data_IF_832424262580
#
_entry.id   IF_832424262580
#
_cell.length_a   1.000
_cell.length_b   1.000
_cell.length_c   1.000
_cell.angle_alpha   90.00
_cell.angle_beta   90.00
_cell.angle_gamma   90.00
#
_symmetry.space_group_name_H-M   'P 1'
#
loop_
_entity.id
_entity.type
_entity.pdbx_description
1 polymer ?
#
# COMPACT_ATOMS: atom_id res chain seq x y z
N UNK A 1 -7.00 12.17 -18.25
CA UNK A 1 -7.23 11.93 -17.30
C UNK A 1 -6.28 11.23 -16.28
N UNK A 2 -5.63 11.25 -15.33
CA UNK A 2 -4.49 10.87 -14.56
C UNK A 2 -4.94 9.01 -14.41
N UNK A 3 -3.67 8.48 -13.66
CA UNK A 3 -4.75 7.23 -12.65
C UNK A 3 -5.34 7.23 -11.63
N UNK A 4 -4.81 8.40 -10.88
CA UNK A 4 -5.82 8.80 -9.74
C UNK A 4 -7.27 8.64 -10.39
N UNK A 5 -7.04 9.62 -11.62
CA UNK A 5 -8.45 9.99 -11.72
C UNK A 5 -9.57 8.70 -12.40
N UNK A 6 -8.83 8.06 -12.96
CA UNK A 6 -9.08 6.47 -13.50
C UNK A 6 -9.99 5.70 -12.23
N UNK A 7 -9.06 5.72 -11.47
CA UNK A 7 -9.73 4.94 -10.41
C UNK A 7 -10.47 5.87 -9.88
N UNK A 8 -10.37 7.07 -9.41
CA UNK A 8 -11.77 7.57 -8.91
C UNK A 8 -13.05 7.58 -9.86
N UNK A 9 -13.17 7.43 -11.27
CA UNK A 9 -14.16 7.07 -11.90
C UNK A 9 -14.08 6.00 -11.93
N UNK A 10 -13.84 4.95 -11.78
CA UNK A 10 -14.29 3.27 -11.10
C UNK A 10 -14.84 3.24 -9.71
N UNK A 11 -14.58 3.95 -9.00
CA UNK A 11 -14.89 4.35 -7.57
C UNK A 11 -16.77 5.10 -7.80
N UNK A 12 -16.38 6.06 -8.27
CA UNK A 12 -17.79 6.76 -7.84
C UNK A 12 -18.41 6.29 -9.00
N UNK A 13 -18.71 5.76 -10.32
CA UNK A 13 -19.12 4.82 -11.39
C UNK A 13 -20.00 3.72 -10.20
N UNK A 14 -19.09 3.11 -9.29
CA UNK A 14 -19.39 1.62 -8.27
C UNK A 14 -20.05 2.35 -7.39
N UNK A 15 -19.93 3.79 -6.56
CA UNK A 15 -21.00 4.29 -5.90
C UNK A 15 -22.38 4.90 -6.50
N UNK A 16 -22.23 4.97 -7.45
CA UNK A 16 -23.90 5.75 -8.15
C UNK A 16 -24.90 4.32 -8.00
N UNK A 17 -23.82 3.22 -7.70
CA UNK A 17 -25.29 2.18 -7.86
C UNK A 17 -25.50 1.78 -6.50
N UNK A 18 -25.05 2.55 -5.22
CA UNK A 18 -25.85 1.99 -4.23
C UNK A 18 -26.75 1.97 -3.70
N UNK A 19 -27.54 0.81 -3.04
CA UNK A 19 -28.42 0.59 -2.87
C UNK A 19 -29.55 -0.57 -4.04
N UNK A 20 -28.52 -0.21 -4.95
CA UNK A 20 -29.44 -1.18 -6.06
C UNK A 20 -29.10 -2.66 -5.33
N UNK A 21 -30.98 -2.73 -5.72
CA UNK A 21 -31.21 -4.28 -5.15
C UNK A 21 -31.64 -4.96 -5.64
N UNK A 22 -32.30 -6.61 -5.38
CA UNK A 22 -32.84 -7.58 -5.58
C UNK A 22 -34.45 -7.36 -5.68
N UNK A 23 -35.01 -7.52 -4.65
CA UNK A 23 -36.03 -6.93 -3.92
C UNK A 23 -36.81 -5.92 -4.72
N UNK A 24 -36.20 -4.62 -5.34
CA UNK A 24 -37.23 -3.71 -5.99
C UNK A 24 -37.05 -3.62 -8.02
N UNK A 25 -36.16 -5.01 -8.24
CA UNK A 25 -35.33 -5.29 -9.09
C UNK A 25 -34.47 -3.71 -9.80
N UNK A 26 -33.94 -3.22 -9.21
CA UNK A 26 -32.90 -2.44 -9.45
C UNK A 26 -31.64 -2.59 -10.21
N UNK A 27 -31.09 -3.95 -9.31
CA UNK A 27 -29.90 -4.34 -9.57
C UNK A 27 -29.64 -5.08 -11.08
N UNK A 28 -31.15 -5.64 -12.04
CA UNK A 28 -31.28 -5.79 -13.35
C UNK A 28 -30.50 -4.80 -14.48
N UNK A 29 -30.52 -3.31 -14.26
CA UNK A 29 -29.49 -2.42 -14.91
C UNK A 29 -28.58 -3.06 -14.87
N UNK A 30 -27.64 -3.09 -13.85
CA UNK A 30 -26.29 -3.89 -13.75
C UNK A 30 -26.11 -5.12 -14.62
N UNK A 31 -26.56 -6.03 -13.97
CA UNK A 31 -26.83 -7.22 -14.91
C UNK A 31 -26.81 -7.19 -17.05
N UNK A 32 -27.90 -6.42 -16.97
CA UNK A 32 -28.28 -6.34 -18.45
C UNK A 32 -27.18 -5.47 -19.01
N UNK A 33 -26.71 -4.49 -18.62
CA UNK A 33 -25.23 -3.78 -18.80
C UNK A 33 -24.01 -4.48 -19.21
N UNK A 34 -23.74 -5.62 -18.22
CA UNK A 34 -22.60 -6.78 -18.83
C UNK A 34 -23.33 -6.94 -19.48
N UNK A 35 -24.49 -7.58 -20.00
CA UNK A 35 -24.79 -8.58 -20.57
C UNK A 35 -25.15 -7.96 -22.35
N UNK A 36 -25.13 -6.72 -22.05
CA UNK A 36 -24.36 -5.91 -23.75
C UNK A 36 -23.84 -6.03 -24.32
N UNK A 37 -22.52 -6.19 -23.60
CA UNK A 37 -21.23 -6.60 -23.94
C UNK A 37 -20.70 -7.43 -25.00
N UNK A 38 -19.96 -7.68 -26.15
CA UNK A 38 -20.01 -9.04 -26.14
C UNK A 38 -18.19 -9.09 -26.58
N UNK A 39 -17.97 -9.99 -27.28
CA UNK A 39 -18.20 -11.25 -27.09
C UNK A 39 -18.61 -11.62 -25.14
N UNK A 40 -19.63 -12.35 -24.45
CA UNK A 40 -19.92 -12.60 -23.58
C UNK A 40 -18.71 -13.56 -22.72
N UNK A 41 -18.12 -12.94 -21.43
CA UNK A 41 -17.09 -13.67 -20.90
C UNK A 41 -17.45 -15.52 -20.47
N UNK A 42 -17.15 -16.37 -20.92
CA UNK A 42 -17.58 -18.01 -20.81
C UNK A 42 -18.52 -18.61 -21.89
N UNK A 43 -18.75 -17.18 -22.56
CA UNK A 43 -20.29 -17.54 -23.55
C UNK A 43 -21.58 -17.26 -22.95
N UNK A 44 -21.21 -16.93 -21.63
CA UNK A 44 -22.42 -16.98 -20.44
C UNK A 44 -23.41 -15.59 -20.35
N UNK A 45 -24.53 -15.37 -20.25
CA UNK A 45 -25.28 -14.19 -20.24
C UNK A 45 -25.68 -14.91 -18.46
N UNK A 46 -25.04 -13.86 -17.79
CA UNK A 46 -25.66 -13.86 -16.74
C UNK A 46 -27.00 -13.46 -16.06
N UNK A 47 -27.91 -14.01 -15.46
CA UNK A 47 -29.54 -13.90 -14.92
C UNK A 47 -29.48 -13.24 -14.14
N UNK A 48 -31.13 -12.70 -13.71
CA UNK A 48 -31.21 -12.04 -12.59
C UNK A 48 -31.22 -12.42 -11.11
N UNK A 49 -31.68 -14.10 -11.57
CA UNK A 49 -31.61 -14.86 -10.30
C UNK A 49 -29.85 -15.51 -10.00
N UNK A 50 -28.99 -15.18 -10.78
CA UNK A 50 -27.40 -15.73 -10.45
C UNK A 50 -26.72 -14.89 -9.46
N UNK A 51 -25.75 -15.29 -8.48
CA UNK A 51 -24.39 -14.35 -7.90
C UNK A 51 -23.85 -13.68 -9.23
N UNK A 52 -24.31 -12.01 -8.68
CA UNK A 52 -23.98 -11.12 -9.05
C UNK A 52 -22.71 -9.94 -8.56
N UNK A 53 -21.96 -10.31 -7.88
CA UNK A 53 -20.97 -9.69 -7.63
C UNK A 53 -19.65 -9.78 -8.26
N UNK A 54 -19.35 -10.47 -9.15
CA UNK A 54 -18.27 -10.51 -10.28
C UNK A 54 -18.92 -9.50 -11.33
N UNK A 55 -20.20 -9.89 -11.62
CA UNK A 55 -20.56 -8.94 -12.95
C UNK A 55 -20.38 -7.56 -12.46
N UNK A 56 -20.76 -7.13 -11.33
CA UNK A 56 -20.96 -6.10 -10.38
C UNK A 56 -20.00 -5.23 -11.03
N UNK A 57 -18.31 -5.67 -10.58
CA UNK A 57 -16.74 -5.09 -10.74
C UNK A 57 -16.82 -5.27 -12.56
N UNK A 58 -17.52 -5.95 -12.95
CA UNK A 58 -17.10 -5.79 -14.63
C UNK A 58 -18.19 -4.75 -15.05
N UNK A 59 -19.08 -4.60 -14.84
CA UNK A 59 -19.83 -3.82 -15.08
C UNK A 59 -19.95 -2.20 -14.83
N UNK A 60 -18.90 -2.17 -13.76
CA UNK A 60 -17.98 -0.63 -13.68
C UNK A 60 -17.19 -0.36 -14.27
N UNK A 61 -16.39 -1.47 -14.52
CA UNK A 61 -15.26 -1.25 -15.74
C UNK A 61 -15.93 -0.64 -16.92
N UNK A 62 -17.23 -1.99 -17.54
CA UNK A 62 -17.90 -1.17 -18.62
C UNK A 62 -18.43 0.49 -18.48
N UNK A 63 -19.22 0.38 -17.46
CA UNK A 63 -20.37 2.00 -17.29
C UNK A 63 -19.11 2.95 -17.71
N UNK A 64 -17.41 2.74 -16.57
CA UNK A 64 -16.69 3.92 -16.49
C UNK A 64 -16.53 3.46 -17.73
N UNK A 65 -16.22 2.89 -18.91
CA UNK A 65 -15.04 3.04 -20.13
C UNK A 65 -13.86 2.51 -19.78
N UNK A 66 -13.79 1.40 -18.54
CA UNK A 66 -12.93 0.96 -18.30
C UNK A 66 -12.13 -0.19 -18.45
N UNK A 67 -12.90 -1.29 -19.35
CA UNK A 67 -12.85 -2.28 -19.82
C UNK A 67 -11.34 -2.91 -19.82
N UNK A 68 -10.34 -2.15 -20.10
CA UNK A 68 -8.94 -2.71 -20.15
C UNK A 68 -8.02 -2.67 -18.99
N UNK A 69 -8.63 -1.39 -18.39
CA UNK A 69 -7.77 -1.55 -16.93
C UNK A 69 -8.69 -2.73 -15.80
N UNK A 70 -10.00 -2.87 -15.81
CA UNK A 70 -10.95 -3.32 -14.87
C UNK A 70 -11.33 -4.89 -16.03
N UNK A 71 -10.53 -6.25 -15.54
CA UNK A 71 -10.84 -7.59 -16.41
C UNK A 71 -12.10 -7.97 -16.06
N UNK A 72 -12.90 -8.02 -17.23
CA UNK A 72 -14.45 -8.29 -17.73
C UNK A 72 -14.33 -10.09 -16.87
N UNK A 73 -15.42 -10.33 -16.35
CA UNK A 73 -15.67 -12.17 -15.78
C UNK A 73 -17.46 -11.59 -14.98
N UNK A 74 -18.06 -13.06 -15.13
CA UNK A 74 -19.05 -13.14 -14.56
C UNK A 74 -18.65 -14.02 -13.13
N UNK A 75 -17.52 -14.86 -13.05
CA UNK A 75 -17.22 -15.25 -11.81
C UNK A 75 -15.80 -15.41 -11.23
N UNK A 76 -15.91 -15.19 -9.51
CA UNK A 76 -14.73 -14.66 -8.91
C UNK A 76 -13.54 -15.76 -8.84
N UNK A 77 -13.61 -17.01 -9.35
CA UNK A 77 -12.29 -17.67 -9.52
C UNK A 77 -11.71 -17.47 -10.63
N UNK A 78 -12.70 -17.52 -11.70
CA UNK A 78 -12.05 -17.26 -13.10
C UNK A 78 -11.52 -15.68 -13.47
N UNK A 79 -12.10 -14.94 -12.29
CA UNK A 79 -11.55 -13.24 -12.41
C UNK A 79 -9.98 -13.43 -11.70
N UNK A 80 -10.10 -13.86 -10.74
CA UNK A 80 -8.57 -13.78 -10.23
C UNK A 80 -7.87 -14.84 -11.13
N UNK A 81 -8.14 -15.70 -11.89
CA UNK A 81 -7.57 -16.65 -12.94
C UNK A 81 -7.09 -15.62 -14.21
N UNK A 82 -7.94 -14.74 -14.46
CA UNK A 82 -7.51 -13.71 -15.37
C UNK A 82 -6.41 -12.35 -14.76
N UNK A 83 -6.57 -11.93 -13.38
CA UNK A 83 -6.03 -11.65 -12.80
C UNK A 83 -4.58 -11.56 -12.68
N UNK A 84 -4.19 -13.47 -12.72
CA UNK A 84 -2.78 -13.74 -12.55
C UNK A 84 -2.49 -13.95 -13.63
N UNK A 85 -2.88 -14.55 -14.80
CA UNK A 85 -2.70 -14.60 -16.13
C UNK A 85 -2.21 -13.17 -16.92
N UNK A 86 -2.76 -11.95 -16.21
CA UNK A 86 -2.58 -10.68 -16.67
C UNK A 86 -0.80 -10.30 -15.57
N UNK A 87 -0.16 -10.78 -14.73
CA UNK A 87 0.75 -10.44 -14.10
C UNK A 87 0.65 -9.55 -13.24
N UNK A 88 -1.44 -9.62 -12.52
CA UNK A 88 -1.80 -8.33 -11.79
C UNK A 88 -2.48 -8.83 -10.66
N UNK A 89 -1.88 -9.87 -9.71
CA UNK A 89 -2.73 -10.62 -8.82
C UNK A 89 -1.80 -10.24 -7.84
N UNK A 90 -2.57 -9.92 -6.53
CA UNK A 90 -1.71 -10.09 -5.40
C UNK A 90 -2.32 -10.66 -4.13
N UNK A 91 -1.63 -11.85 -3.91
CA UNK A 91 -1.87 -12.71 -3.08
C UNK A 91 -1.75 -12.52 -1.64
N UNK A 92 -0.77 -11.70 -1.03
CA UNK A 92 -0.48 -11.39 0.36
C UNK A 92 -1.64 -10.34 0.47
N UNK A 93 -2.67 -10.71 1.81
CA UNK A 93 -3.29 -10.68 2.37
C UNK A 93 -3.23 -9.06 3.56
N UNK A 94 -1.47 -8.91 3.71
CA UNK A 94 -1.28 -7.71 4.59
C UNK A 94 -1.43 -6.62 3.37
N UNK A 95 -1.28 -6.72 2.23
CA UNK A 95 -1.25 -5.61 1.14
C UNK A 95 -2.47 -4.51 1.47
N UNK A 96 -1.69 -3.55 1.60
CA UNK A 96 -2.41 -2.23 1.30
C UNK A 96 -3.16 -2.35 -0.04
N UNK A 97 -4.42 -1.68 0.08
CA UNK A 97 -5.11 -1.49 -1.67
C UNK A 97 -5.11 0.07 -1.87
N UNK A 98 -4.80 0.24 -2.66
CA UNK A 98 -5.41 1.40 -3.61
C UNK A 98 -6.74 1.48 -3.61
N UNK A 99 -7.57 2.65 -3.54
CA UNK A 99 -8.72 2.83 -4.54
C UNK A 99 -9.01 2.52 -5.84
N UNK A 100 -9.77 1.24 -6.20
CA UNK A 100 -10.12 0.80 -7.87
C UNK A 100 -9.61 -0.34 -7.34
N UNK A 101 -8.52 -0.62 -6.85
CA UNK A 101 -8.45 -2.45 -6.86
C UNK A 101 -9.43 -3.18 -6.57
N UNK A 102 -9.49 -4.15 -6.71
CA UNK A 102 -10.58 -5.61 -6.63
C UNK A 102 -10.15 -6.46 -5.23
N UNK A 103 -11.27 -6.66 -4.82
CA UNK A 103 -10.66 -7.06 -3.63
C UNK A 103 -11.40 -8.62 -3.96
N UNK A 104 -11.21 -9.62 -2.95
CA UNK A 104 -11.44 -11.11 -3.30
C UNK A 104 -11.83 -11.83 -1.95
N UNK A 105 -13.04 -12.29 -1.65
CA UNK A 105 -12.88 -13.23 -0.30
C UNK A 105 -13.31 -14.42 -0.35
N UNK A 106 -12.57 -15.39 0.43
CA UNK A 106 -12.64 -16.67 1.03
C UNK A 106 -13.36 -16.47 2.50
N UNK A 107 -14.53 -16.63 3.01
CA UNK A 107 -14.90 -16.38 4.25
C UNK A 107 -14.98 -17.47 5.15
N UNK A 108 -14.29 -19.19 4.28
CA UNK A 108 -14.40 -20.46 5.01
C UNK A 108 -12.69 -20.28 5.19
N UNK A 109 -11.87 -19.30 5.56
CA UNK A 109 -10.23 -19.23 5.73
C UNK A 109 -10.15 -19.55 6.90
N UNK A 110 -9.85 -21.33 7.04
CA UNK A 110 -9.46 -22.05 8.06
C UNK A 110 -7.83 -22.36 7.82
N UNK A 111 -6.71 -21.82 7.23
CA UNK A 111 -5.71 -21.66 7.22
C UNK A 111 -4.55 -20.77 7.74
N UNK A 112 -2.96 -21.33 7.52
CA UNK A 112 -2.27 -20.03 7.93
C UNK A 112 -1.27 -19.38 7.05
N UNK A 113 -1.19 -18.18 7.27
CA UNK A 113 -0.42 -17.22 5.91
C UNK A 113 -1.73 -17.17 4.54
N UNK A 114 -0.77 -16.63 3.82
CA UNK A 114 -1.74 -15.90 2.78
C UNK A 114 -3.29 -16.90 2.94
N UNK A 115 -4.08 -16.39 2.25
CA UNK A 115 -5.03 -16.89 2.40
C UNK A 115 -5.28 -17.59 0.43
N UNK A 116 -5.46 -18.74 0.34
CA UNK A 116 -5.17 -19.54 -0.86
C UNK A 116 -6.35 -20.21 -1.80
N UNK A 117 -7.27 -20.19 -0.80
CA UNK A 117 -8.60 -20.83 -1.08
C UNK A 117 -9.76 -20.38 -2.46
N UNK A 118 -11.04 -20.77 -2.26
CA UNK A 118 -11.59 -20.64 -3.93
C UNK A 118 -12.22 -19.53 -3.28
N UNK A 119 -12.19 -18.03 -4.06
CA UNK A 119 -13.29 -17.09 -4.00
C UNK A 119 -14.81 -17.03 -3.79
N UNK A 120 -15.54 -17.17 -2.59
CA UNK A 120 -16.94 -16.82 -2.44
C UNK A 120 -17.41 -15.40 -3.06
N UNK A 121 -16.42 -14.11 -3.11
CA UNK A 121 -17.12 -13.18 -2.88
C UNK A 121 -16.20 -12.31 -3.76
N UNK A 122 -16.11 -10.91 -4.01
CA UNK A 122 -15.07 -9.87 -4.84
C UNK A 122 -16.01 -8.39 -4.31
N UNK A 123 -15.46 -7.63 -4.63
CA UNK A 123 -15.60 -6.29 -4.52
C UNK A 123 -14.88 -5.33 -4.87
N UNK A 124 -14.96 -3.85 -4.90
CA UNK A 124 -13.91 -2.58 -5.55
C UNK A 124 -14.21 -1.91 -4.42
N UNK A 125 -12.34 -2.11 -4.17
CA UNK A 125 -11.63 -0.68 -3.06
C UNK A 125 -12.72 1.00 -3.07
N UNK A 126 -12.85 1.15 -2.14
CA UNK A 126 -13.50 2.60 -2.43
C UNK A 126 -12.11 3.54 -2.05
N UNK A 127 -11.23 2.70 -0.86
CA UNK A 127 -9.75 3.77 -0.27
C UNK A 127 -9.94 3.04 1.06
N UNK A 128 -8.72 3.61 1.26
CA UNK A 128 -7.91 3.47 2.78
C UNK A 128 -7.92 4.10 3.64
N UNK A 129 -8.62 3.91 5.09
CA UNK A 129 -8.38 4.91 6.25
C UNK A 129 -7.53 4.32 6.79
N UNK A 130 -6.40 4.57 7.46
CA UNK A 130 -5.74 3.96 8.99
C UNK A 130 -5.73 2.47 8.62
N UNK A 131 -5.93 1.73 9.18
CA UNK A 131 -6.28 0.03 8.81
C UNK A 131 -7.30 -0.55 7.93
N UNK A 132 -8.25 0.60 7.87
CA UNK A 132 -9.49 0.28 7.15
C UNK A 132 -9.52 0.37 5.96
N UNK A 133 -10.15 -0.75 4.89
CA UNK A 133 -10.42 -0.82 3.82
C UNK A 133 -11.53 -0.45 3.60
N UNK A 134 -12.32 0.25 3.08
CA UNK A 134 -13.45 0.50 2.58
C UNK A 134 -14.22 -0.17 1.54
N UNK A 135 -14.86 -0.69 1.27
CA UNK A 135 -15.20 -1.58 -0.42
C UNK A 135 -16.96 -1.41 -0.52
N UNK A 136 -17.02 -1.37 -2.03
CA UNK A 136 -17.89 -1.42 -2.40
C UNK A 136 -18.70 -2.78 -3.45
N UNK A 137 -19.56 -3.41 -2.97
CA UNK A 137 -19.47 -5.26 -3.14
C UNK A 137 -21.19 -4.85 -3.97
N UNK A 138 -21.49 -5.81 -5.32
CA UNK A 138 -22.42 -6.18 -5.69
C UNK A 138 -23.06 -7.24 -5.18
N UNK A 139 -24.44 -7.61 -4.99
CA UNK A 139 -24.93 -8.70 -4.26
C UNK A 139 -24.15 -8.92 -3.25
N UNK A 140 -24.01 -8.06 -2.34
CA UNK A 140 -23.87 -8.00 -0.50
C UNK A 140 -25.40 -7.93 -0.43
N UNK A 141 -25.88 -9.23 0.56
CA UNK A 141 -27.02 -9.25 1.26
C UNK A 141 -28.09 -8.69 -0.27
N UNK A 142 -28.24 -9.23 -1.27
CA UNK A 142 -28.80 -9.18 -2.55
C UNK A 142 -28.99 -7.54 -2.86
N UNK A 143 -27.67 -7.10 -2.73
CA UNK A 143 -27.59 -5.22 -3.06
C UNK A 143 -26.36 -4.68 -3.30
N UNK A 144 -26.15 -3.71 -3.82
CA UNK A 144 -25.06 -2.99 -3.86
C UNK A 144 -24.64 -2.01 -1.99
N UNK A 145 -23.73 -2.40 -1.61
CA UNK A 145 -23.42 -2.03 -0.52
C UNK A 145 -21.97 -2.01 -0.11
N UNK A 146 -21.82 -1.16 0.88
CA UNK A 146 -20.15 -1.05 1.72
C UNK A 146 -20.35 -2.11 2.47
N UNK A 147 -19.12 -2.55 2.67
CA UNK A 147 -17.97 -2.95 3.83
C UNK A 147 -16.89 -2.43 4.31
N UNK A 148 -17.07 -2.12 5.50
CA UNK A 148 -15.66 -2.04 5.83
C UNK A 148 -14.63 -3.02 6.60
N UNK A 149 -13.52 -3.36 6.14
CA UNK A 149 -12.70 -4.20 5.96
C UNK A 149 -11.48 -4.34 7.08
N UNK A 150 -10.80 -4.97 8.03
CA UNK A 150 -9.38 -4.79 8.63
C UNK A 150 -8.77 -5.18 7.33
N UNK A 151 -7.41 -4.06 6.63
CA UNK A 151 -6.06 -4.52 6.08
C UNK A 151 -5.59 -5.81 6.80
N UNK A 152 -5.38 -6.66 6.36
CA UNK A 152 -4.76 -8.23 6.78
C UNK A 152 -5.85 -8.68 7.49
N UNK A 153 -6.98 -8.73 6.71
CA UNK A 153 -8.02 -9.72 7.65
C UNK A 153 -8.25 -10.98 6.73
N UNK A 154 -8.34 -12.08 7.76
CA UNK A 154 -7.77 -13.75 7.47
C UNK A 154 -8.73 -13.79 5.83
N UNK A 155 -10.08 -13.58 6.18
CA UNK A 155 -11.25 -13.66 4.47
C UNK A 155 -10.36 -13.33 3.74
N UNK A 156 -10.00 -12.68 3.26
CA UNK A 156 -9.11 -11.33 2.27
C UNK A 156 -8.47 -12.86 1.39
N UNK A 157 -9.08 -12.91 0.30
CA UNK A 157 -8.49 -13.84 -0.37
C UNK A 157 -7.06 -13.16 -1.31
N UNK A 158 -7.60 -12.26 -1.63
CA UNK A 158 -6.27 -10.65 -1.74
C UNK A 158 -7.00 -10.44 -3.53
N UNK A 159 -6.27 -9.72 -3.90
CA UNK A 159 -6.51 -8.39 -5.02
C UNK A 159 -5.98 -8.56 -6.48
N UNK A 160 -6.80 -8.46 -7.17
CA UNK A 160 -6.77 -8.57 -8.43
C UNK A 160 -6.86 -6.42 -8.55
N UNK A 161 -5.28 -6.09 -9.03
CA UNK A 161 -4.38 -5.24 -9.59
C UNK A 161 -5.03 -4.34 -11.23
N UNK A 162 -6.35 -3.54 -11.24
CA UNK A 162 -6.38 -2.93 -12.72
C UNK A 162 -5.27 -2.19 -13.23
N UNK A 163 -5.06 -2.16 -14.54
CA UNK A 163 -4.21 -1.20 -15.38
C UNK A 163 -4.75 -0.02 -15.30
N UNK A 164 -5.05 0.50 -14.74
CA UNK A 164 -5.22 2.17 -15.08
C UNK A 164 -4.34 2.92 -15.12
N UNK A 165 -3.23 2.85 -15.16
CA UNK A 165 -1.44 3.41 -15.75
C UNK A 165 -1.57 3.57 -17.09
N UNK A 166 -2.42 2.24 -17.97
CA UNK A 166 -2.00 1.62 -19.32
C UNK A 166 -2.81 2.57 -19.68
N UNK A 167 -4.34 3.28 -19.26
CA UNK A 167 -5.28 4.32 -19.36
C UNK A 167 -5.10 5.42 -19.47
N UNK A 168 -4.14 5.97 -18.49
CA UNK A 168 -3.45 7.00 -18.35
C UNK A 168 -3.06 8.03 -19.31
N UNK A 169 -4.20 8.98 -19.98
CA UNK A 169 -3.39 10.16 -21.14
C UNK A 169 -2.58 11.77 -20.00
N UNK A 170 -2.92 11.84 -19.00
CA UNK A 170 -1.63 12.85 -17.99
C UNK A 170 -0.99 12.44 -17.35
N UNK A 171 0.17 12.57 -17.34
CA UNK A 171 0.96 12.63 -15.76
C UNK A 171 -0.06 12.78 -14.71
N UNK A 172 0.42 12.32 -13.95
CA UNK A 172 -0.47 12.37 -12.42
C UNK A 172 0.21 14.09 -12.37
N UNK A 173 -0.20 15.00 -12.07
CA UNK A 173 0.25 16.46 -11.14
C UNK A 173 1.02 15.81 -9.83
N UNK A 174 2.52 15.83 -9.94
CA UNK A 174 2.89 15.94 -8.70
C UNK A 174 2.23 16.16 -7.61
N UNK A 175 2.11 15.78 -6.68
CA UNK A 175 1.07 15.94 -5.86
C UNK A 175 1.76 17.03 -4.86
N UNK A 176 0.93 18.13 -4.92
CA UNK A 176 1.30 19.38 -4.21
C UNK A 176 2.07 19.03 -3.00
N UNK A 177 3.24 18.67 -2.71
CA UNK A 177 4.14 18.75 -1.72
C UNK A 177 3.88 19.55 -0.47
N UNK A 178 2.90 19.48 0.58
CA UNK A 178 2.42 20.29 1.51
C UNK A 178 3.93 21.05 1.24
N UNK A 179 4.14 22.41 1.73
CA UNK A 179 5.65 22.98 1.59
C UNK A 179 6.10 22.08 2.99
N UNK A 180 6.81 21.33 2.52
CA UNK A 180 7.82 20.36 3.48
C UNK A 180 8.27 20.14 4.63
N UNK A 181 7.45 20.46 5.86
CA UNK A 181 7.76 20.44 7.01
C UNK A 181 8.82 19.66 7.11
N UNK A 182 10.26 20.92 7.60
CA UNK A 182 11.30 19.96 7.56
C UNK A 182 11.45 18.84 8.36
N UNK A 183 12.48 17.61 8.49
CA UNK A 183 12.16 16.41 8.89
C UNK A 183 12.84 17.03 9.87
N UNK A 184 12.64 15.80 11.20
CA UNK A 184 12.92 15.57 12.92
C UNK A 184 14.32 15.87 12.81
N UNK A 185 14.87 15.18 12.10
CA UNK A 185 16.20 15.93 11.99
C UNK A 185 17.05 17.00 11.60
N UNK A 186 16.57 18.04 10.37
CA UNK A 186 16.28 18.92 10.20
C UNK A 186 16.12 19.76 11.58
N UNK A 187 15.57 19.47 12.11
CA UNK A 187 14.65 20.47 12.87
C UNK A 187 15.05 20.37 14.60
N UNK A 188 15.79 19.22 14.97
CA UNK A 188 16.64 18.69 15.71
C UNK A 188 18.20 19.63 15.42
N UNK A 189 18.66 19.93 14.44
CA UNK A 189 19.93 20.30 14.10
C UNK A 189 19.41 22.02 14.43
N UNK A 190 18.16 22.80 13.89
CA UNK A 190 18.06 24.03 14.55
C UNK A 190 17.50 24.37 15.88
N UNK A 191 16.87 23.00 16.34
CA UNK A 191 16.80 22.97 18.06
C UNK A 191 18.44 23.41 18.94
N UNK A 192 19.43 22.19 17.93
CA UNK A 192 20.70 22.38 18.43
C UNK A 192 21.31 23.75 18.25
N UNK A 193 20.57 24.56 17.02
CA UNK A 193 21.48 26.40 17.00
C UNK A 193 20.63 26.96 17.67
N UNK A 194 20.02 26.56 18.97
CA UNK A 194 18.68 27.73 19.46
C UNK A 194 17.88 28.15 18.94
N UNK A 195 17.30 27.98 17.28
CA UNK A 195 16.21 28.78 16.49
C UNK A 195 14.66 27.97 17.47
N UNK A 196 14.68 27.41 18.50
CA UNK A 196 13.80 27.11 18.94
C UNK A 196 13.51 27.24 20.44
N UNK A 197 14.27 28.14 20.90
CA UNK A 197 13.84 28.37 22.23
C UNK A 197 14.28 27.23 23.19
N UNK A 198 14.27 27.61 24.57
CA UNK A 198 14.47 26.24 25.91
C UNK A 198 13.40 25.73 26.33
N UNK A 199 13.42 24.55 27.21
CA UNK A 199 12.30 24.14 27.76
C UNK A 199 11.75 25.63 28.82
N UNK A 200 10.20 25.29 28.62
CA UNK A 200 9.23 24.66 27.99
C UNK A 200 8.56 25.29 27.13
N UNK A 201 9.22 26.64 26.65
CA UNK A 201 8.98 27.51 24.96
C UNK A 201 9.24 26.53 23.78
N UNK A 202 10.04 26.02 23.62
CA UNK A 202 10.47 25.02 22.51
C UNK A 202 9.55 23.69 22.58
N UNK A 203 8.84 23.08 23.46
CA UNK A 203 8.21 22.06 23.24
C UNK A 203 7.09 22.25 22.95
N UNK A 204 6.59 23.67 23.51
CA UNK A 204 5.04 24.33 22.64
C UNK A 204 5.10 25.17 21.05
N UNK A 205 6.51 25.54 20.62
CA UNK A 205 6.33 25.84 19.95
C UNK A 205 6.85 24.55 18.45
N UNK A 206 7.18 23.51 18.98
CA UNK A 206 7.39 22.35 18.28
C UNK A 206 6.20 21.37 17.97
N UNK A 207 5.27 21.62 19.18
CA UNK A 207 3.94 21.03 18.80
C UNK A 207 2.76 21.64 18.06
N UNK A 208 3.04 23.18 18.25
CA UNK A 208 2.03 24.36 17.24
C UNK A 208 2.57 24.25 15.80
N UNK A 209 3.98 23.87 15.79
CA UNK A 209 4.24 23.59 14.17
C UNK A 209 3.85 22.03 14.06
N UNK A 210 3.36 21.26 14.73
CA UNK A 210 3.29 20.04 14.46
C UNK A 210 4.07 18.84 14.25
N UNK A 211 5.14 18.85 15.41
CA UNK A 211 6.14 17.71 15.50
C UNK A 211 5.99 17.19 16.81
N UNK A 212 6.19 16.19 16.87
CA UNK A 212 6.66 14.99 18.17
C UNK A 212 7.88 15.85 18.75
N UNK A 213 7.54 16.77 20.02
CA UNK A 213 9.09 16.65 20.69
C UNK A 213 9.61 15.79 21.32
N UNK A 214 9.33 14.75 21.63
CA UNK A 214 9.78 13.53 22.17
C UNK A 214 10.94 12.94 20.85
N UNK A 215 10.49 12.78 19.85
CA UNK A 215 11.44 12.86 18.51
C UNK A 215 12.14 13.29 18.56
N UNK A 216 11.86 14.61 18.67
CA UNK A 216 12.88 15.68 17.97
C UNK A 216 13.98 16.21 19.16
N UNK A 217 13.75 15.91 20.47
CA UNK A 217 14.46 15.57 22.07
C UNK A 217 15.30 14.63 22.00
N UNK A 218 14.52 13.37 20.94
CA UNK A 218 15.52 12.19 20.97
C UNK A 218 16.52 12.39 19.73
N UNK A 219 16.15 12.99 18.67
CA UNK A 219 17.29 13.22 17.77
C UNK A 219 18.37 14.61 17.89
N UNK A 220 17.92 15.47 19.10
CA UNK A 220 19.07 16.67 19.38
C UNK A 220 19.96 15.54 20.38
N UNK A 221 18.78 14.95 21.65
CA UNK A 221 20.00 13.99 22.06
C UNK A 221 21.39 12.75 20.86
N UNK A 222 20.94 12.83 20.36
CA UNK A 222 21.72 11.82 19.40
C UNK A 222 22.60 12.84 18.64
N UNK A 223 22.14 14.03 18.22
CA UNK A 223 23.15 15.03 18.14
C UNK A 223 24.10 15.48 18.75
N UNK A 224 24.06 15.42 20.35
CA UNK A 224 24.85 16.54 21.05
C UNK A 224 25.73 14.68 21.39
N UNK A 225 25.01 13.65 21.49
CA UNK A 225 25.62 12.83 21.83
C UNK A 225 26.20 12.10 20.79
N UNK A 226 26.02 12.52 19.82
CA UNK A 226 27.28 12.07 18.36
C UNK A 226 28.32 12.97 17.85
N UNK A 227 28.23 14.20 19.10
CA UNK A 227 29.25 15.01 19.05
C UNK A 227 30.78 14.78 19.77
N UNK A 228 30.74 13.68 20.47
CA UNK A 228 32.52 13.00 20.32
C UNK A 228 33.00 12.85 19.17
N UNK A 229 33.92 13.36 18.46
CA UNK A 229 35.02 12.62 17.67
C UNK A 229 34.51 11.31 18.36
N UNK A 230 34.19 10.75 16.46
CA UNK A 230 34.18 9.22 16.18
C UNK A 230 35.26 8.83 16.71
N UNK A 231 36.09 8.00 17.01
CA UNK A 231 37.22 7.49 17.03
C UNK A 231 37.96 7.23 15.90
N UNK A 232 39.20 7.86 15.41
CA UNK A 232 39.90 7.50 14.12
C UNK A 232 40.03 6.06 14.04
N UNK A 233 40.45 5.32 14.85
CA UNK A 233 40.55 3.65 14.79
C UNK A 233 39.64 3.23 15.80
N UNK A 234 39.57 1.56 15.03
CA UNK A 234 38.86 0.96 15.79
C UNK A 234 39.28 -0.59 15.82
N UNK A 235 39.88 -0.81 17.30
CA UNK A 235 40.08 -2.19 17.45
C UNK A 235 39.17 -3.70 17.20
N UNK A 236 39.24 -4.82 16.26
CA UNK A 236 38.37 -5.39 16.50
C UNK A 236 38.16 -6.19 17.40
N UNK A 237 37.27 -6.43 18.14
CA UNK A 237 37.23 -7.53 18.96
C UNK A 237 36.45 -9.14 18.82
N UNK A 238 37.05 -9.94 19.47
CA UNK A 238 36.24 -11.19 19.16
C UNK A 238 34.96 -11.29 19.17
N UNK A 239 34.37 -12.05 18.08
CA UNK A 239 32.69 -11.71 17.80
C UNK A 239 32.61 -10.74 16.87
N UNK A 240 33.65 -9.15 16.68
CA UNK A 240 33.00 -8.35 15.98
C UNK A 240 32.74 -9.23 14.61
N UNK A 241 31.59 -7.92 13.62
CA UNK A 241 31.38 -8.16 12.18
C UNK A 241 31.78 -6.62 11.55
N UNK A 242 32.31 -6.57 10.57
CA UNK A 242 32.63 -5.57 9.94
C UNK A 242 31.14 -4.56 9.53
N UNK A 243 29.59 -5.27 9.67
CA UNK A 243 28.71 -5.21 9.12
C UNK A 243 28.35 -4.13 10.59
N UNK A 244 28.30 -4.95 11.97
CA UNK A 244 28.37 -4.39 13.17
C UNK A 244 28.80 -3.26 13.55
N UNK A 245 30.29 -3.01 13.13
CA UNK A 245 31.40 -2.01 13.30
C UNK A 245 30.45 -0.96 12.28
N UNK A 246 30.30 -1.01 11.30
CA UNK A 246 29.69 0.15 10.18
C UNK A 246 28.66 0.77 10.61
N UNK A 247 27.54 0.09 11.08
CA UNK A 247 26.26 0.45 11.70
C UNK A 247 26.61 1.21 13.19
N UNK A 248 27.15 1.01 14.38
CA UNK A 248 27.92 1.52 15.07
C UNK A 248 28.66 2.65 14.90
N UNK A 249 29.31 3.16 14.18
CA UNK A 249 30.09 4.04 13.86
C UNK A 249 29.69 4.74 12.66
N UNK A 250 28.01 4.69 11.98
CA UNK A 250 27.40 5.44 11.47
C UNK A 250 27.96 5.59 9.80
N UNK A 251 28.93 4.40 9.59
CA UNK A 251 28.93 4.28 7.96
C UNK A 251 28.88 2.78 7.20
N UNK A 252 29.36 2.53 6.16
CA UNK A 252 28.77 1.33 5.42
C UNK A 252 29.97 0.73 4.82
N UNK A 253 29.72 -0.42 5.09
CA UNK A 253 30.40 -1.74 5.32
C UNK A 253 31.30 -1.73 4.01
N UNK A 254 30.86 -1.03 2.63
CA UNK A 254 31.82 -0.83 1.49
C UNK A 254 32.84 0.51 1.75
N UNK A 255 32.69 1.50 2.77
CA UNK A 255 33.33 2.64 2.89
C UNK A 255 34.51 2.08 3.83
N UNK A 256 33.96 1.89 4.39
CA UNK A 256 35.02 0.73 5.52
C UNK A 256 35.78 -0.23 5.09
N UNK A 257 35.26 -0.69 4.25
CA UNK A 257 35.97 -1.56 3.56
C UNK A 257 37.06 -1.24 2.55
N UNK A 258 36.78 -0.65 1.69
CA UNK A 258 37.46 0.54 0.78
C UNK A 258 38.40 1.31 1.60
N UNK A 259 38.24 1.98 2.66
CA UNK A 259 39.28 2.70 3.85
C UNK A 259 40.61 1.85 4.37
N UNK A 260 40.22 0.71 4.40
CA UNK A 260 40.95 -0.37 4.95
C UNK A 260 41.46 -1.19 3.98
N UNK A 261 41.46 -0.82 2.95
CA UNK A 261 42.16 -1.85 1.93
C UNK A 261 41.51 -3.67 2.32
N UNK A 262 40.02 -3.71 2.80
CA UNK A 262 39.72 -5.23 2.63
C UNK A 262 38.95 -5.64 1.85
N UNK A 263 39.51 -6.99 1.28
CA UNK A 263 38.79 -7.75 0.02
C UNK A 263 38.01 -8.32 0.22
N UNK A 264 37.32 -9.30 1.48
CA UNK A 264 36.85 -9.80 1.79
C UNK A 264 35.83 -9.26 3.04
N UNK A 265 34.84 -8.42 3.08
CA UNK A 265 34.21 -7.77 4.10
C UNK A 265 34.17 -8.75 4.85
N UNK A 266 33.65 -10.49 4.98
CA UNK A 266 33.22 -11.50 5.99
C UNK A 266 34.40 -11.94 6.96
N UNK A 267 36.05 -11.39 6.73
CA UNK A 267 36.83 -11.76 7.66
C UNK A 267 37.83 -10.40 7.68
N UNK A 268 37.21 -10.28 9.25
CA UNK A 268 37.73 -9.33 9.97
C UNK A 268 38.78 -10.27 10.99
N UNK A 269 39.50 -9.71 11.83
CA UNK A 269 40.39 -10.47 12.82
C UNK A 269 40.54 -9.90 14.32
N UNK A 270 40.22 -10.64 15.42
CA UNK A 270 40.42 -9.75 16.34
C UNK A 270 41.53 -9.22 16.37
N UNK A 271 41.96 -8.34 17.27
CA UNK A 271 43.46 -7.37 17.25
C UNK A 271 43.22 -6.38 16.18
N UNK A 272 42.60 -6.54 14.63
CA UNK A 272 42.83 -6.17 13.77
C UNK A 272 42.67 -4.67 14.18
N UNK A 273 43.11 -3.32 13.40
CA UNK A 273 42.95 -1.89 13.65
C UNK A 273 41.95 -1.18 12.74
N UNK A 274 41.00 -0.94 12.48
CA UNK A 274 40.02 -0.38 12.03
C UNK A 274 40.25 1.10 11.47
N UNK A 275 40.62 1.82 10.71
CA UNK A 275 40.41 3.55 10.36
C UNK A 275 38.89 3.69 10.28
N UNK A 276 38.45 4.45 10.73
CA UNK A 276 36.97 5.05 10.55
C UNK A 276 36.42 6.32 9.81
N UNK A 277 37.34 7.10 9.26
CA UNK A 277 37.35 7.62 8.72
C UNK A 277 38.71 8.53 8.13
#
# INVERSE_FOLDING_TARGET
>A
MTEKQLREKAVNTAKAWEGCKESNGTHKKIIDLYNSVKPLPRGYAVKYNDAWCATFVSAVGIAAGLSKAILRECGCGAMIDLYKAAGRWQENDAYVPSAGDVVFYDWQDTGKGDNTGYPDHVGLVCGVSGSTIKVIEGNKNDAVEYRDLPVNGRYIRGYGLPDYKSMATAAEPEKPTAPAKKSVAEVAREVKAGKWGNNPERKKQLEAAGYNYAEVQAAVNALINGSGSAPETYTVKQGDTLSAIARKYNTTVAALAKLNNIKNVNVINAGQVLKLR
#
